data_IF_144914948428
#
_entry.id   IF_144914948428
#
_cell.length_a   1.000
_cell.length_b   1.000
_cell.length_c   1.000
_cell.angle_alpha   90.00
_cell.angle_beta   90.00
_cell.angle_gamma   90.00
#
_symmetry.space_group_name_H-M   'P 1'
#
loop_
_entity.id
_entity.type
_entity.pdbx_description
1 polymer ?
#
# COMPACT_ATOMS: atom_id res chain seq x y z
N UNK A 1 -17.92 11.71 -26.45
CA UNK A 1 -18.04 10.85 -25.43
C UNK A 1 -16.91 10.78 -25.13
N UNK A 2 -16.54 11.60 -23.30
CA UNK A 2 -15.87 11.69 -22.85
C UNK A 2 -14.94 10.70 -22.11
N UNK A 3 -14.12 10.31 -21.96
CA UNK A 3 -13.96 9.02 -21.35
C UNK A 3 -14.20 9.35 -19.66
N UNK A 4 -15.01 7.51 -19.25
CA UNK A 4 -15.21 7.45 -18.01
C UNK A 4 -14.13 8.48 -16.78
N UNK A 5 -14.83 9.40 -16.43
CA UNK A 5 -13.58 9.43 -15.35
C UNK A 5 -13.66 8.52 -14.11
N UNK A 6 -12.04 7.60 -14.04
CA UNK A 6 -12.38 6.64 -13.10
C UNK A 6 -12.27 7.31 -11.64
N UNK A 7 -13.38 7.06 -11.21
CA UNK A 7 -13.64 7.47 -9.52
C UNK A 7 -11.93 7.03 -8.79
N UNK A 8 -11.40 8.05 -8.66
CA UNK A 8 -10.06 7.70 -7.88
C UNK A 8 -10.42 7.46 -6.66
N UNK A 9 -10.26 6.91 -5.76
CA UNK A 9 -10.98 6.61 -4.54
C UNK A 9 -10.41 7.55 -3.33
N UNK A 10 -9.20 8.65 -4.06
CA UNK A 10 -8.29 9.46 -3.27
C UNK A 10 -7.21 8.88 -3.12
N UNK A 11 -6.96 7.77 -3.01
CA UNK A 11 -5.47 7.02 -1.93
C UNK A 11 -4.89 7.31 -3.70
N UNK A 12 -3.28 8.21 -3.19
CA UNK A 12 -2.45 8.26 -4.16
C UNK A 12 -0.75 7.21 -3.04
N UNK A 13 -0.37 6.21 -4.17
CA UNK A 13 0.38 5.36 -4.01
C UNK A 13 1.62 5.75 -4.19
N UNK A 14 3.00 5.77 -3.31
CA UNK A 14 4.57 5.57 -3.19
C UNK A 14 4.80 4.88 -2.61
N UNK A 15 5.82 4.21 -3.61
CA UNK A 15 6.61 3.15 -3.23
C UNK A 15 7.53 3.14 -2.76
N UNK A 16 8.35 2.24 -1.56
CA UNK A 16 9.08 2.69 -0.70
C UNK A 16 10.28 1.53 -0.63
N UNK A 17 10.55 0.26 -1.85
CA UNK A 17 11.01 -0.52 -1.80
C UNK A 17 12.51 -0.51 -0.54
N UNK A 18 12.58 -1.03 0.81
CA UNK A 18 13.34 -0.66 1.43
C UNK A 18 14.94 -2.36 1.19
N UNK A 19 14.22 -3.12 0.73
CA UNK A 19 15.28 -4.48 0.36
C UNK A 19 14.68 -5.95 0.29
N UNK A 20 15.34 -6.56 0.23
CA UNK A 20 15.08 -7.70 0.45
C UNK A 20 14.69 -8.62 1.99
N UNK A 21 12.97 -8.79 1.63
CA UNK A 21 12.45 -9.25 2.96
C UNK A 21 11.65 -8.19 4.11
N UNK A 22 11.60 -6.98 3.26
CA UNK A 22 10.96 -5.89 3.94
C UNK A 22 10.31 -5.23 3.22
N UNK A 23 8.76 -5.52 2.98
CA UNK A 23 8.14 -4.65 1.63
C UNK A 23 7.33 -3.67 2.28
N UNK A 24 7.63 -2.27 1.88
CA UNK A 24 6.87 -0.89 2.55
C UNK A 24 6.25 -0.56 1.14
N UNK A 25 4.80 0.11 1.50
CA UNK A 25 3.94 0.24 0.07
C UNK A 25 3.58 1.87 1.09
N UNK A 26 4.06 3.13 0.61
CA UNK A 26 3.23 4.08 1.42
C UNK A 26 2.06 5.08 0.58
N UNK A 27 1.01 4.74 1.48
CA UNK A 27 -0.06 5.64 0.74
C UNK A 27 -0.59 6.43 1.39
N UNK A 28 -0.85 7.82 0.65
CA UNK A 28 -1.75 9.28 0.99
C UNK A 28 -2.76 9.35 0.67
N UNK A 29 -3.97 9.64 1.69
CA UNK A 29 -4.89 9.84 2.06
C UNK A 29 -5.48 11.27 3.14
N UNK A 30 -6.20 11.89 2.49
CA UNK A 30 -6.81 13.11 2.96
C UNK A 30 -5.98 14.03 3.80
N UNK A 31 -4.43 13.96 3.42
CA UNK A 31 -3.58 14.65 4.25
C UNK A 31 -2.86 13.84 5.33
N UNK A 32 -3.21 12.74 5.13
CA UNK A 32 -2.58 11.60 6.17
C UNK A 32 -1.79 10.91 4.91
N UNK A 33 -0.88 9.85 5.93
CA UNK A 33 0.52 8.95 5.30
C UNK A 33 -0.08 7.73 5.59
N UNK A 34 -0.14 6.58 5.37
CA UNK A 34 0.01 5.06 5.48
C UNK A 34 0.90 4.31 5.49
N UNK A 35 1.85 3.74 6.00
CA UNK A 35 2.76 3.15 5.86
C UNK A 35 2.39 1.46 6.18
N UNK A 36 2.35 0.74 5.21
CA UNK A 36 2.46 -0.61 5.33
C UNK A 36 3.36 -1.34 5.25
N UNK A 37 3.34 -1.73 6.16
CA UNK A 37 4.89 -2.66 6.29
C UNK A 37 4.26 -4.23 6.37
N UNK A 38 4.56 -4.76 5.13
CA UNK A 38 4.13 -6.23 4.72
C UNK A 38 5.86 -6.93 5.59
N UNK A 39 5.83 -7.87 6.19
CA UNK A 39 6.97 -8.83 6.69
C UNK A 39 6.62 -10.27 6.20
N UNK A 40 7.46 -11.13 5.76
CA UNK A 40 7.29 -12.07 5.27
C UNK A 40 7.56 -12.69 6.37
N UNK A 41 6.76 -14.23 6.50
CA UNK A 41 6.50 -14.82 8.09
C UNK A 41 7.33 -15.68 7.76
N UNK A 42 8.06 -16.17 9.08
CA UNK A 42 8.89 -16.91 9.44
C UNK A 42 8.99 -18.57 9.08
N UNK A 43 7.84 -18.88 9.07
CA UNK A 43 7.22 -20.16 9.38
C UNK A 43 5.98 -19.93 7.77
N UNK A 44 6.29 -20.93 6.84
CA UNK A 44 5.19 -21.36 6.38
C UNK A 44 4.40 -21.81 6.94
N UNK A 45 3.23 -21.92 7.02
CA UNK A 45 1.53 -22.37 7.48
C UNK A 45 0.95 -22.26 6.22
N UNK A 46 0.59 -23.90 5.97
CA UNK A 46 -0.71 -24.72 4.81
C UNK A 46 -1.98 -23.50 5.08
N UNK A 47 -1.68 -23.08 4.04
CA UNK A 47 -3.05 -21.96 3.72
C UNK A 47 -2.70 -20.65 3.95
N UNK A 48 -1.67 -19.87 4.87
CA UNK A 48 -1.52 -18.72 4.95
C UNK A 48 -1.24 -18.11 3.52
N UNK A 49 -2.35 -17.10 2.57
CA UNK A 49 -2.41 -16.26 1.64
C UNK A 49 -1.01 -15.24 1.88
N UNK A 50 -0.28 -14.68 2.61
CA UNK A 50 1.12 -14.17 2.50
C UNK A 50 1.82 -15.39 2.48
N UNK A 51 2.31 -16.17 2.89
CA UNK A 51 3.09 -17.43 2.71
C UNK A 51 3.18 -17.75 0.74
N UNK A 52 1.86 -17.66 0.49
CA UNK A 52 1.56 -17.84 -1.61
C UNK A 52 2.12 -17.04 -2.33
N UNK A 53 1.57 -15.32 -1.66
CA UNK A 53 2.13 -14.61 -2.50
C UNK A 53 3.48 -14.34 -2.30
N UNK A 54 4.34 -14.59 -1.46
CA UNK A 54 6.23 -14.34 -0.79
C UNK A 54 6.69 -15.73 -1.96
N UNK A 55 5.82 -16.98 -1.80
CA UNK A 55 6.61 -18.00 -3.03
C UNK A 55 5.86 -17.18 -4.61
N UNK A 56 5.08 -16.67 -4.76
CA UNK A 56 4.47 -16.51 -6.42
C UNK A 56 5.92 -15.24 -6.43
N UNK A 57 6.36 -14.32 -5.61
CA UNK A 57 6.92 -13.26 -6.04
C UNK A 57 8.53 -14.17 -6.08
N UNK A 58 8.75 -14.75 -5.48
CA UNK A 58 10.08 -15.59 -5.62
C UNK A 58 10.36 -16.61 -7.08
N UNK A 59 9.02 -16.92 -7.07
CA UNK A 59 9.07 -17.60 -8.51
C UNK A 59 8.77 -16.68 -9.59
N UNK A 60 8.46 -15.54 -9.66
CA UNK A 60 8.37 -14.37 -10.47
C UNK A 60 10.30 -13.72 -11.24
N UNK A 61 10.29 -13.13 -9.73
CA UNK A 61 12.07 -13.07 -9.61
C UNK A 61 13.22 -13.94 -10.70
N UNK A 62 12.66 -15.42 -10.36
CA UNK A 62 13.49 -16.44 -11.04
C UNK A 62 12.57 -16.80 -12.48
N UNK A 63 11.99 -16.22 -12.75
CA UNK A 63 11.00 -16.02 -14.35
C UNK A 63 12.07 -15.61 -15.31
N UNK A 64 12.15 -16.26 -16.52
CA UNK A 64 12.65 -15.55 -17.67
C UNK A 64 12.24 -14.38 -17.97
N UNK A 65 10.80 -14.17 -18.28
CA UNK A 65 10.26 -12.96 -18.52
C UNK A 65 10.39 -11.53 -17.25
N UNK A 66 10.92 -10.81 -17.92
CA UNK A 66 11.70 -9.24 -17.46
C UNK A 66 10.01 -8.70 -16.51
N UNK A 67 9.53 -8.98 -17.32
CA UNK A 67 8.06 -8.19 -16.84
C UNK A 67 7.23 -9.31 -15.76
N UNK A 68 7.32 -10.53 -15.73
CA UNK A 68 6.46 -10.96 -14.86
C UNK A 68 6.57 -10.63 -13.31
N UNK A 69 8.44 -10.30 -12.94
CA UNK A 69 8.63 -9.63 -11.28
C UNK A 69 7.87 -8.50 -10.97
N UNK A 70 7.73 -7.74 -11.77
CA UNK A 70 7.28 -6.62 -11.82
C UNK A 70 5.46 -6.70 -11.84
N UNK A 71 4.95 -7.44 -12.84
CA UNK A 71 3.43 -7.65 -12.55
C UNK A 71 3.05 -8.32 -11.36
N UNK A 72 3.97 -9.24 -10.87
CA UNK A 72 3.51 -10.10 -9.72
C UNK A 72 3.47 -8.89 -7.98
N UNK A 73 4.33 -8.04 -8.63
CA UNK A 73 4.62 -6.89 -7.57
C UNK A 73 3.20 -5.75 -7.59
N UNK A 74 2.94 -5.35 -8.78
CA UNK A 74 1.70 -4.73 -8.73
C UNK A 74 0.62 -5.55 -8.25
N UNK A 75 0.29 -6.80 -8.35
CA UNK A 75 -0.34 -7.39 -8.30
C UNK A 75 -0.39 -8.03 -6.74
N UNK A 76 0.54 -8.00 -6.06
CA UNK A 76 0.43 -8.02 -4.19
C UNK A 76 0.50 -6.85 -3.60
N UNK A 77 0.99 -5.18 -4.58
CA UNK A 77 0.68 -4.03 -4.45
C UNK A 77 -1.18 -3.84 -4.13
N UNK A 78 -1.68 -4.54 -5.25
CA UNK A 78 -3.32 -4.24 -4.98
C UNK A 78 -3.72 -4.68 -4.04
N UNK A 79 -3.47 -5.92 -3.80
CA UNK A 79 -4.13 -7.15 -2.81
C UNK A 79 -3.78 -6.46 -1.56
N UNK A 80 -2.62 -6.24 -1.28
CA UNK A 80 -2.44 -5.33 0.16
C UNK A 80 -3.26 -3.81 0.01
N UNK A 81 -3.47 -3.48 -0.67
CA UNK A 81 -3.96 -2.42 -0.43
C UNK A 81 -5.41 -2.88 -0.22
N UNK A 82 -6.07 -3.14 -1.10
CA UNK A 82 -7.39 -3.75 -1.32
C UNK A 82 -7.27 -4.46 0.38
N UNK A 83 -6.96 -5.25 0.69
CA UNK A 83 -6.88 -5.92 2.03
C UNK A 83 -6.78 -4.80 3.27
N UNK A 84 -5.75 -3.60 3.22
CA UNK A 84 -6.16 -2.78 4.25
C UNK A 84 -7.04 -1.35 3.97
N UNK A 85 -7.62 -1.67 2.79
CA UNK A 85 -8.62 0.12 2.71
C UNK A 85 -9.49 -0.03 3.27
N UNK A 86 -10.32 -0.55 4.11
CA UNK A 86 -11.26 -0.48 5.37
C UNK A 86 -10.61 -0.25 6.74
N UNK A 87 -9.29 -0.42 7.11
CA UNK A 87 -8.83 0.11 7.86
C UNK A 87 -8.44 1.25 8.00
N UNK A 88 -7.84 1.92 6.52
CA UNK A 88 -7.28 2.78 5.89
C UNK A 88 -8.54 3.82 6.25
N UNK A 89 -9.44 3.81 5.50
CA UNK A 89 -10.49 4.85 5.79
C UNK A 89 -11.37 4.90 7.26
N UNK A 90 -11.41 3.95 7.82
CA UNK A 90 -11.69 3.93 9.44
C UNK A 90 -10.69 4.76 10.30
N UNK A 91 -9.51 4.62 10.16
CA UNK A 91 -8.28 5.15 10.42
C UNK A 91 -8.50 6.82 10.22
N UNK A 92 -7.83 6.77 8.94
CA UNK A 92 -8.45 8.04 8.01
C UNK A 92 -10.26 9.44 8.62
N UNK A 93 -10.89 8.85 9.23
CA UNK A 93 -11.92 8.82 9.34
C UNK A 93 -11.99 9.50 11.27
N UNK A 94 -11.59 8.83 11.83
CA UNK A 94 -10.71 8.38 13.35
C UNK A 94 -9.80 9.68 13.54
N UNK A 95 -9.00 10.65 12.49
CA UNK A 95 -8.11 11.24 12.70
C UNK A 95 -8.48 12.64 13.00
N UNK A 96 -8.25 13.10 13.70
CA UNK A 96 -8.60 14.71 13.73
C UNK A 96 -8.95 15.38 12.51
N UNK A 97 -10.01 15.70 12.01
CA UNK A 97 -10.60 16.27 11.03
C UNK A 97 -9.77 17.73 10.84
N UNK A 98 -8.35 17.91 10.24
CA UNK A 98 -8.21 19.37 9.82
C UNK A 98 -9.02 20.15 9.32
N UNK A 99 -9.58 21.12 10.15
CA UNK A 99 -10.38 22.09 8.72
C UNK A 99 -9.77 21.95 7.49
N UNK A 100 -10.61 21.58 6.24
CA UNK A 100 -10.33 22.11 5.05
C UNK A 100 -9.91 22.93 4.91
N UNK A 101 -10.25 24.69 5.37
CA UNK A 101 -9.86 25.48 5.17
C UNK A 101 -8.69 26.18 5.54
N UNK A 102 -7.43 25.41 6.14
CA UNK A 102 -6.57 25.42 7.37
C UNK A 102 -6.15 24.27 7.72
N UNK A 103 -5.39 23.46 6.71
CA UNK A 103 -4.29 22.81 6.86
C UNK A 103 -2.75 23.60 6.89
N UNK A 104 -1.96 23.75 7.75
CA UNK A 104 -0.86 24.45 7.95
C UNK A 104 0.24 24.32 7.08
N UNK A 105 1.05 24.74 6.57
CA UNK A 105 2.27 24.34 6.04
C UNK A 105 3.02 23.07 6.33
N UNK A 106 3.17 23.07 8.20
CA UNK A 106 3.81 22.18 9.53
C UNK A 106 3.01 21.09 9.02
N UNK A 107 1.76 21.01 9.09
CA UNK A 107 0.39 19.75 8.67
C UNK A 107 0.91 19.01 7.23
N UNK A 108 1.02 19.82 6.04
CA UNK A 108 1.85 19.33 5.11
C UNK A 108 3.31 19.21 4.92
N UNK A 109 4.17 19.13 6.04
CA UNK A 109 5.32 18.66 5.98
C UNK A 109 5.47 17.70 6.83
N UNK A 110 4.56 17.38 7.88
CA UNK A 110 4.37 16.40 8.87
C UNK A 110 3.10 16.06 8.85
N UNK A 111 2.53 15.49 7.91
CA UNK A 111 1.10 14.33 8.12
C UNK A 111 1.34 13.34 8.80
N UNK A 112 0.02 13.38 9.10
CA UNK A 112 -0.29 12.43 10.36
C UNK A 112 -0.01 11.01 9.82
N UNK A 113 0.83 10.32 10.64
CA UNK A 113 0.99 9.40 9.55
C UNK A 113 1.09 7.84 10.53
N UNK A 114 0.30 6.61 9.74
CA UNK A 114 -0.80 5.41 10.06
C UNK A 114 0.93 4.10 9.86
N UNK A 115 1.12 3.48 11.01
CA UNK A 115 1.61 2.27 10.12
C UNK A 115 0.98 1.03 10.40
N UNK A 116 0.81 0.42 9.41
CA UNK A 116 0.55 -0.89 9.49
C UNK A 116 0.64 -1.98 9.41
#
# INVERSE_FOLDING_TARGET
MDPPEVESDGFEVGDVFTGPGDYHTVLYYGHQRFVLKIRKPERREDGDILSDVFLRIEEAEKDPDEMAFHRCLEDFRELVILTCKHTMYTLAASAPRLNSRQASLEDFLHPTTFYL
#
